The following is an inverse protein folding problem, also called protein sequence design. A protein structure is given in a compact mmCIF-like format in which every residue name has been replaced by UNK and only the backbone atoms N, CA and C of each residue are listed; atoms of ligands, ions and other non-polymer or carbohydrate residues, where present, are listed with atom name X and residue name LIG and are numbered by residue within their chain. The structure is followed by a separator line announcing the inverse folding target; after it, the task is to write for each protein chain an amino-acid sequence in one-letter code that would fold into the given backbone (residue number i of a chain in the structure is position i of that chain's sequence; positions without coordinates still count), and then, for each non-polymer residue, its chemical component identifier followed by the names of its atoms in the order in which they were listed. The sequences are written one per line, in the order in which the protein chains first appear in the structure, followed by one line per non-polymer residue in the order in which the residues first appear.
data_IF_395176920736
#
_entry.id   IF_395176920736
#
_cell.length_a   1.000
_cell.length_b   1.000
_cell.length_c   1.000
_cell.angle_alpha   90.00
_cell.angle_beta   90.00
_cell.angle_gamma   90.00
#
_symmetry.space_group_name_H-M   'P 1'
#
loop_
_entity.id
_entity.type
_entity.pdbx_description
1 polymer ?
#
# COMPACT_ATOMS: atom_id res chain seq x y z
N UNK A 1 46.46 63.25 -44.94
CA UNK A 1 45.34 63.07 -44.00
C UNK A 1 45.52 61.19 -44.55
N UNK A 2 45.81 60.77 -43.18
CA UNK A 2 45.74 59.17 -43.23
C UNK A 2 44.32 58.87 -42.81
N UNK A 3 43.70 57.89 -43.33
CA UNK A 3 42.20 57.34 -42.90
C UNK A 3 43.16 55.85 -42.39
N UNK A 4 42.50 55.76 -40.74
CA UNK A 4 43.01 54.51 -40.60
C UNK A 4 41.47 53.66 -40.37
N UNK A 5 41.74 52.67 -41.07
CA UNK A 5 40.93 51.51 -40.67
C UNK A 5 40.81 50.86 -39.52
N UNK A 6 39.54 50.66 -39.20
CA UNK A 6 39.39 49.58 -38.15
C UNK A 6 38.88 48.68 -38.14
N UNK A 7 39.58 47.45 -37.76
CA UNK A 7 39.15 46.04 -38.12
C UNK A 7 38.59 45.50 -36.42
N UNK A 8 37.03 45.06 -36.65
CA UNK A 8 36.52 44.83 -35.38
C UNK A 8 36.92 43.05 -35.13
N UNK A 9 37.31 43.21 -34.19
CA UNK A 9 37.55 41.57 -33.60
C UNK A 9 36.07 41.01 -32.81
N UNK A 10 35.81 40.12 -33.90
CA UNK A 10 34.41 38.95 -33.25
C UNK A 10 35.27 38.16 -32.17
N UNK A 11 34.93 38.11 -31.08
CA UNK A 11 35.14 37.51 -30.03
C UNK A 11 33.91 36.37 -29.87
N UNK A 12 34.32 34.60 -30.33
CA UNK A 12 33.70 33.97 -30.41
C UNK A 12 33.65 33.14 -29.48
N UNK A 13 32.49 33.66 -28.63
CA UNK A 13 32.27 32.80 -27.25
C UNK A 13 31.90 31.25 -27.41
N UNK A 14 32.99 30.37 -26.98
CA UNK A 14 32.41 28.71 -26.99
C UNK A 14 31.81 28.75 -25.85
N UNK A 15 30.69 28.50 -25.91
CA UNK A 15 29.79 28.06 -24.82
C UNK A 15 30.47 26.51 -24.54
N UNK A 16 30.80 25.97 -23.93
CA UNK A 16 30.94 24.41 -23.59
C UNK A 16 29.62 23.92 -22.38
N UNK A 17 28.86 22.96 -23.84
CA UNK A 17 27.76 22.23 -23.01
C UNK A 17 28.72 21.81 -22.08
N UNK A 18 28.48 21.17 -20.34
CA UNK A 18 28.53 20.41 -20.15
C UNK A 18 27.65 19.60 -19.86
N UNK A 19 27.46 18.46 -20.30
CA UNK A 19 26.46 17.21 -20.08
C UNK A 19 26.47 16.76 -18.99
N UNK A 20 25.83 17.55 -17.83
CA UNK A 20 25.89 16.47 -16.67
C UNK A 20 25.08 15.00 -17.07
N UNK A 21 25.79 14.25 -16.78
CA UNK A 21 25.81 13.18 -16.84
C UNK A 21 24.51 13.07 -15.91
N UNK A 22 23.56 12.03 -16.52
CA UNK A 22 22.26 11.43 -15.57
C UNK A 22 22.93 10.44 -14.77
N UNK A 23 22.48 10.68 -13.11
CA UNK A 23 22.52 9.91 -12.32
C UNK A 23 22.04 8.53 -12.98
N UNK A 24 22.95 7.23 -12.91
CA UNK A 24 22.58 6.02 -13.61
C UNK A 24 21.39 5.51 -12.33
N UNK A 25 20.52 5.41 -12.61
CA UNK A 25 19.52 5.06 -12.11
C UNK A 25 19.65 3.42 -11.50
N UNK A 26 20.19 3.05 -10.60
CA UNK A 26 20.43 2.11 -10.05
C UNK A 26 19.03 1.05 -10.15
N UNK A 27 18.84 0.27 -11.37
CA UNK A 27 17.48 -0.64 -11.27
C UNK A 27 17.93 -1.47 -10.61
N UNK A 28 16.26 -2.01 -9.68
CA UNK A 28 16.08 -2.71 -8.87
C UNK A 28 16.26 -4.33 -9.06
N UNK A 29 16.99 -5.30 -8.31
CA UNK A 29 17.25 -6.14 -8.77
C UNK A 29 16.20 -7.67 -8.01
N UNK A 30 15.42 -8.53 -8.82
CA UNK A 30 14.32 -9.23 -8.57
C UNK A 30 14.62 -10.75 -8.77
N UNK A 31 14.34 -11.42 -7.46
CA UNK A 31 14.33 -12.73 -6.83
C UNK A 31 13.06 -13.37 -6.98
N UNK A 32 12.79 -14.62 -7.90
CA UNK A 32 11.75 -15.19 -7.34
C UNK A 32 11.97 -15.95 -6.03
N UNK A 33 11.22 -16.37 -5.24
CA UNK A 33 10.76 -17.21 -4.29
C UNK A 33 9.92 -17.88 -4.28
N UNK A 34 10.11 -19.01 -3.41
CA UNK A 34 8.57 -20.37 -4.12
C UNK A 34 7.85 -20.24 -1.99
N UNK A 35 6.64 -19.23 -2.44
CA UNK A 35 5.86 -19.44 -1.26
C UNK A 35 5.79 -20.76 -0.29
N UNK A 36 5.95 -22.03 -0.95
CA UNK A 36 5.08 -22.98 -0.30
C UNK A 36 3.40 -23.16 -0.71
N UNK A 37 3.45 -22.71 -1.62
CA UNK A 37 1.72 -22.48 -2.03
C UNK A 37 1.50 -22.13 -3.08
N UNK A 38 -0.02 -22.85 -4.22
CA UNK A 38 -0.12 -22.77 -5.43
C UNK A 38 -1.49 -21.39 -4.91
N UNK A 39 -1.91 -20.77 -4.04
CA UNK A 39 -3.17 -20.05 -3.68
C UNK A 39 -2.41 -19.12 -3.81
N UNK A 40 -3.17 -17.89 -4.55
CA UNK A 40 -2.87 -16.20 -4.89
C UNK A 40 -2.79 -15.80 -3.23
N UNK A 41 -1.30 -15.17 -3.39
CA UNK A 41 -1.46 -14.00 -2.36
C UNK A 41 -1.78 -12.42 -2.91
N UNK A 42 -1.93 -11.90 -2.03
CA UNK A 42 -2.88 -10.44 -1.65
C UNK A 42 -1.83 -9.45 -0.92
N UNK A 43 -1.89 -9.76 0.55
CA UNK A 43 -1.14 -8.83 1.32
C UNK A 43 0.77 -10.14 1.25
N UNK A 44 1.20 -8.36 2.09
CA UNK A 44 2.73 -8.59 2.58
C UNK A 44 2.82 -8.35 3.72
N UNK A 45 3.17 -8.40 4.60
CA UNK A 45 4.23 -7.59 6.10
C UNK A 45 5.38 -7.97 6.48
N UNK A 46 6.25 -6.93 6.07
CA UNK A 46 7.84 -7.54 6.32
C UNK A 46 7.97 -7.04 7.62
N UNK A 47 8.31 -7.81 8.74
CA UNK A 47 8.52 -7.25 9.86
C UNK A 47 10.41 -6.76 10.32
N UNK A 48 10.62 -7.46 9.34
CA UNK A 48 12.48 -7.14 9.20
C UNK A 48 13.14 -7.67 8.32
N UNK A 49 14.33 -7.43 7.68
CA UNK A 49 14.86 -8.19 6.08
C UNK A 49 15.02 -9.94 6.55
N UNK A 50 14.50 -10.51 7.54
CA UNK A 50 14.34 -11.73 7.59
C UNK A 50 13.14 -12.31 8.02
N UNK A 51 12.24 -11.44 8.50
CA UNK A 51 10.78 -12.32 8.94
C UNK A 51 9.64 -11.66 8.13
N UNK A 52 8.93 -12.29 7.18
CA UNK A 52 7.89 -11.85 6.54
C UNK A 52 6.60 -12.84 7.00
N UNK A 53 5.60 -12.35 6.93
CA UNK A 53 4.55 -12.75 6.50
C UNK A 53 3.74 -12.33 4.79
N UNK A 54 2.79 -13.46 4.60
CA UNK A 54 2.05 -13.22 3.61
C UNK A 54 0.60 -13.70 3.66
N UNK A 55 -0.57 -13.79 2.92
CA UNK A 55 -1.72 -13.82 3.34
C UNK A 55 -2.60 -14.07 1.83
N UNK A 56 -3.19 -14.85 1.69
CA UNK A 56 -4.22 -14.36 0.10
C UNK A 56 -5.65 -15.43 0.31
N UNK A 57 -5.35 -16.09 -0.66
CA UNK A 57 -6.58 -17.05 -0.93
C UNK A 57 -6.94 -18.36 -0.07
N UNK A 58 -7.92 -18.87 -0.16
CA UNK A 58 -8.34 -20.41 0.53
C UNK A 58 -7.65 -20.17 1.85
N UNK A 59 -7.83 -19.24 2.88
CA UNK A 59 -7.69 -19.29 4.32
C UNK A 59 -5.95 -19.45 4.87
N UNK A 60 -5.32 -18.93 3.37
CA UNK A 60 -3.46 -19.18 3.32
C UNK A 60 -2.91 -18.11 3.80
N UNK A 61 -2.07 -18.42 4.87
CA UNK A 61 -0.96 -17.69 5.31
C UNK A 61 0.64 -18.21 4.44
N UNK A 62 1.49 -17.53 4.44
CA UNK A 62 2.53 -17.97 4.26
C UNK A 62 4.05 -17.19 5.53
N UNK A 63 4.85 -17.83 5.97
CA UNK A 63 5.53 -17.02 7.06
C UNK A 63 7.31 -17.68 6.33
N UNK A 64 8.70 -16.42 6.48
CA UNK A 64 9.64 -16.54 6.31
C UNK A 64 10.51 -15.98 7.71
N UNK A 65 11.57 -16.75 8.09
CA UNK A 65 12.30 -16.56 9.10
C UNK A 65 13.70 -16.45 8.98
N UNK A 66 14.32 -16.35 7.14
CA UNK A 66 15.50 -16.55 6.45
C UNK A 66 15.51 -15.34 5.12
N UNK A 67 14.51 -14.83 5.32
CA UNK A 67 14.78 -13.35 4.25
C UNK A 67 14.16 -14.33 2.85
N UNK A 68 13.06 -14.60 2.71
CA UNK A 68 12.45 -15.78 1.91
C UNK A 68 13.55 -16.72 1.19
N UNK A 69 14.59 -16.96 1.62
CA UNK A 69 14.96 -18.66 1.44
C UNK A 69 14.50 -19.78 1.92
N UNK A 70 13.78 -19.78 3.04
CA UNK A 70 12.28 -20.82 3.16
C UNK A 70 11.01 -20.53 3.40
N UNK A 71 9.90 -20.63 2.63
CA UNK A 71 8.64 -20.13 3.06
C UNK A 71 7.94 -21.46 3.74
N UNK A 72 7.39 -21.00 5.02
CA UNK A 72 6.29 -22.22 5.60
C UNK A 72 4.72 -21.78 5.11
N UNK A 73 4.04 -22.20 4.78
CA UNK A 73 2.88 -22.45 4.08
C UNK A 73 1.75 -22.87 5.12
N UNK A 74 0.67 -22.43 5.43
CA UNK A 74 -0.31 -22.80 6.46
C UNK A 74 -1.45 -22.59 5.46
N UNK A 75 -2.91 -23.22 6.03
CA UNK A 75 -4.15 -22.69 6.08
C UNK A 75 -5.07 -22.30 7.37
N UNK A 76 -5.69 -21.44 7.56
CA UNK A 76 -6.28 -21.55 8.92
C UNK A 76 -7.71 -22.57 9.26
N UNK A 77 -7.05 -23.02 9.73
CA UNK A 77 -8.41 -24.33 10.09
C UNK A 77 -9.74 -23.77 10.53
N UNK A 78 -10.98 -23.78 9.39
CA UNK A 78 -12.19 -23.29 9.48
C UNK A 78 -12.47 -21.76 8.43
N UNK A 79 -11.26 -20.94 8.30
CA UNK A 79 -11.32 -20.17 6.90
C UNK A 79 -11.03 -20.85 6.03
N UNK A 80 -11.03 -22.16 5.24
CA UNK A 80 -10.24 -22.44 4.03
C UNK A 80 -10.88 -21.80 2.76
N UNK A 81 -12.84 -21.05 3.05
CA UNK A 81 -13.55 -20.19 2.39
C UNK A 81 -13.15 -18.83 2.09
N UNK A 82 -12.01 -18.39 2.70
CA UNK A 82 -12.20 -16.97 2.65
C UNK A 82 -10.77 -16.56 2.19
N UNK A 83 -10.75 -15.51 2.19
CA UNK A 83 -9.80 -14.52 1.13
C UNK A 83 -9.17 -13.56 2.86
N UNK A 84 -7.53 -14.25 2.77
CA UNK A 84 -7.10 -13.09 3.98
C UNK A 84 -6.20 -11.94 2.96
N UNK A 85 -6.76 -10.61 3.12
CA UNK A 85 -7.07 -9.63 2.22
C UNK A 85 -5.68 -8.77 2.76
N UNK A 86 -5.54 -9.07 4.29
CA UNK A 86 -4.58 -8.14 5.25
C UNK A 86 -3.70 -9.16 5.80
N UNK A 87 -3.04 -8.75 6.40
CA UNK A 87 -1.45 -9.26 7.18
C UNK A 87 -0.79 -8.35 7.82
N UNK A 88 -0.49 -8.65 9.59
CA UNK A 88 0.15 -7.61 9.80
C UNK A 88 1.26 -8.50 10.83
N UNK A 89 2.45 -8.87 10.00
CA UNK A 89 3.80 -9.45 11.14
C UNK A 89 3.92 -8.48 12.03
N UNK A 90 3.71 -8.84 13.06
CA UNK A 90 4.21 -8.23 14.50
C UNK A 90 5.73 -9.04 14.91
N UNK A 91 5.71 -9.99 14.67
CA UNK A 91 7.22 -10.83 15.03
C UNK A 91 7.57 -12.33 14.27
N UNK A 92 8.17 -13.33 14.36
CA UNK A 92 8.35 -14.75 13.52
C UNK A 92 7.21 -15.57 14.22
N UNK A 93 6.64 -14.96 15.38
CA UNK A 93 5.79 -15.66 16.02
C UNK A 93 3.78 -14.97 16.47
N UNK A 94 4.29 -13.73 15.89
CA UNK A 94 3.06 -13.27 16.32
C UNK A 94 2.42 -12.30 14.72
N UNK A 95 1.40 -12.55 14.31
CA UNK A 95 0.90 -11.79 13.48
C UNK A 95 -1.15 -12.06 13.50
N UNK A 96 -1.41 -10.87 12.60
CA UNK A 96 -3.22 -10.80 12.38
C UNK A 96 -3.30 -11.29 11.14
N UNK A 97 -4.05 -11.91 11.02
CA UNK A 97 -4.68 -11.49 9.45
C UNK A 97 -6.37 -11.34 9.78
N UNK A 98 -6.96 -10.54 8.56
CA UNK A 98 -8.35 -9.85 8.25
C UNK A 98 -8.83 -10.84 6.67
N UNK A 99 -10.04 -11.04 7.30
CA UNK A 99 -10.48 -12.00 5.84
C UNK A 99 -11.76 -11.28 5.23
N UNK A 100 -12.01 -11.26 4.48
CA UNK A 100 -13.29 -11.29 3.41
C UNK A 100 -13.74 -12.91 2.75
N UNK A 101 -15.34 -12.76 3.06
CA UNK A 101 -15.70 -14.06 2.15
C UNK A 101 -15.80 -13.51 0.52
N UNK A 102 -16.28 -14.94 -0.09
CA UNK A 102 -16.51 -14.24 -1.44
C UNK A 102 -18.42 -14.64 -1.65
N UNK A 103 -19.19 -14.95 -0.62
CA UNK A 103 -20.38 -15.43 -0.12
C UNK A 103 -21.21 -14.18 -0.07
N UNK A 104 -20.72 -13.28 0.49
CA UNK A 104 -21.11 -11.77 0.85
C UNK A 104 -21.70 -11.89 2.39
N UNK A 105 -21.49 -12.80 2.77
CA UNK A 105 -22.12 -12.95 4.44
C UNK A 105 -20.82 -12.12 5.24
N UNK A 106 -21.86 -11.33 6.47
CA UNK A 106 -21.36 -10.02 6.74
C UNK A 106 -20.14 -10.55 8.09
N UNK A 107 -20.48 -12.11 8.25
CA UNK A 107 -19.86 -12.93 9.54
C UNK A 107 -18.07 -13.89 8.70
N UNK A 108 -18.01 -13.08 7.23
CA UNK A 108 -16.69 -13.89 6.50
C UNK A 108 -16.08 -12.70 7.18
N UNK A 109 -16.24 -11.52 7.32
CA UNK A 109 -15.12 -10.70 8.00
C UNK A 109 -14.60 -10.71 9.07
N UNK A 110 -13.52 -11.51 9.40
CA UNK A 110 -12.98 -11.53 10.26
C UNK A 110 -11.73 -11.25 10.65
N UNK A 111 -11.41 -10.82 12.23
CA UNK A 111 -9.79 -10.95 12.63
C UNK A 111 -9.55 -12.17 13.29
N UNK A 112 -8.09 -13.26 13.13
CA UNK A 112 -7.53 -13.98 13.48
C UNK A 112 -5.98 -12.88 13.91
N UNK A 113 -5.49 -14.17 14.96
CA UNK A 113 -3.83 -13.52 15.49
C UNK A 113 -3.60 -15.40 15.71
N UNK A 114 -2.20 -14.82 15.68
CA UNK A 114 -1.69 -16.13 16.30
C UNK A 114 -0.46 -15.29 17.08
N UNK A 115 0.22 -16.21 18.10
CA UNK A 115 1.23 -15.98 18.87
C UNK A 115 2.42 -17.18 19.12
N UNK A 116 2.19 -17.96 17.75
CA UNK A 116 3.09 -19.50 17.66
C UNK A 116 4.22 -19.89 16.36
N UNK A 117 3.59 -18.68 15.61
CA UNK A 117 4.15 -18.69 14.59
C UNK A 117 3.15 -19.27 12.96
N UNK A 118 1.89 -19.17 13.45
CA UNK A 118 0.86 -19.69 13.06
C UNK A 118 0.63 -21.34 13.06
N UNK A 119 1.32 -21.84 14.07
CA UNK A 119 0.85 -23.06 14.59
C UNK A 119 -0.26 -22.98 15.04
N UNK A 120 -1.12 -22.39 15.40
CA UNK A 120 -2.55 -22.01 15.85
C UNK A 120 -3.07 -20.46 15.50
N UNK A 121 -4.43 -20.27 15.46
CA UNK A 121 -5.23 -18.69 15.34
C UNK A 121 -6.38 -18.76 15.69
N UNK A 122 -6.32 -17.60 16.84
CA UNK A 122 -7.39 -17.20 17.70
C UNK A 122 -8.28 -16.39 17.03
N UNK A 123 -9.56 -16.46 16.82
CA UNK A 123 -10.51 -15.75 16.15
C UNK A 123 -10.75 -14.95 16.98
N UNK A 124 -10.08 -14.06 17.03
CA UNK A 124 -10.90 -12.16 17.25
C UNK A 124 -11.89 -11.44 17.72
N UNK A 125 -12.47 -11.54 16.36
CA UNK A 125 -13.36 -10.60 15.97
C UNK A 125 -14.13 -11.00 14.51
N UNK A 126 -16.05 -11.16 14.66
CA UNK A 126 -16.60 -11.32 13.04
C UNK A 126 -17.37 -10.57 13.64
N UNK A 127 -17.23 -9.83 11.88
CA UNK A 127 -18.97 -8.92 11.73
C UNK A 127 -20.25 -9.03 11.72
N UNK A 128 -20.96 -8.29 12.70
CA UNK A 128 -22.35 -8.58 12.80
C UNK A 128 -23.13 -7.95 11.82
N UNK A 129 -22.34 -6.44 11.66
CA UNK A 129 -23.17 -5.62 11.14
C UNK A 129 -23.25 -5.89 9.52
N UNK A 130 -24.71 -5.95 8.93
CA UNK A 130 -25.08 -6.29 7.41
C UNK A 130 -24.73 -4.76 6.86
N UNK A 131 -23.66 -5.04 5.50
CA UNK A 131 -23.33 -3.88 4.30
C UNK A 131 -21.82 -3.61 5.14
N UNK A 132 -21.56 -3.84 6.71
CA UNK A 132 -19.80 -3.20 6.48
C UNK A 132 -19.28 -4.46 5.73
N UNK A 133 -18.43 -3.90 5.25
CA UNK A 133 -16.87 -4.55 4.18
C UNK A 133 -15.62 -4.05 5.29
N UNK A 134 -15.12 -4.65 5.30
CA UNK A 134 -13.74 -4.68 6.02
C UNK A 134 -12.31 -4.75 5.12
N UNK A 135 -11.71 -3.90 4.60
CA UNK A 135 -10.94 -3.84 3.67
C UNK A 135 -9.21 -3.83 4.02
N UNK A 136 -8.84 -3.26 4.80
CA UNK A 136 -7.76 -2.87 5.60
C UNK A 136 -7.69 -2.91 6.64
N UNK A 137 -6.06 -3.25 7.86
CA UNK A 137 -6.14 -3.38 8.90
C UNK A 137 -4.50 -2.66 8.85
N UNK A 138 -4.50 -1.64 9.89
CA UNK A 138 -2.88 -1.42 10.21
C UNK A 138 -2.72 -1.06 11.76
N UNK A 139 -1.49 -0.91 11.92
CA UNK A 139 -1.03 -1.12 13.40
C UNK A 139 0.08 -0.44 13.60
N UNK A 140 -0.55 0.70 14.94
CA UNK A 140 1.04 1.45 15.13
C UNK A 140 1.54 1.42 16.55
N UNK A 141 1.79 -0.17 16.79
CA UNK A 141 1.94 -0.98 17.33
C UNK A 141 2.10 -2.33 17.88
N UNK A 142 2.47 -3.08 17.76
CA UNK A 142 2.14 -4.62 18.00
C UNK A 142 0.60 -4.90 18.78
N UNK A 143 0.33 -4.17 19.45
CA UNK A 143 -1.14 -4.36 20.23
C UNK A 143 -2.21 -3.02 19.72
N UNK A 144 -1.68 -1.97 19.05
CA UNK A 144 -2.82 -0.60 18.89
C UNK A 144 -3.12 -0.52 17.35
N UNK A 145 -4.33 -1.36 16.93
CA UNK A 145 -4.20 -1.48 15.18
C UNK A 145 -5.88 -0.95 15.44
N UNK A 146 -6.06 -0.26 13.94
CA UNK A 146 -7.27 -0.29 12.82
C UNK A 146 -7.76 -1.07 12.53
N UNK A 147 -8.94 -1.14 12.07
CA UNK A 147 -10.14 -1.64 10.87
C UNK A 147 -10.49 -1.21 10.23
N UNK A 148 -10.32 -0.30 8.47
CA UNK A 148 -11.34 0.33 8.48
C UNK A 148 -12.22 -0.43 7.73
N UNK A 149 -13.60 0.28 7.11
CA UNK A 149 -15.00 -0.64 6.70
C UNK A 149 -15.40 -0.07 5.67
N UNK A 150 -15.93 0.16 4.76
CA UNK A 150 -16.66 0.67 3.27
C UNK A 150 -18.25 1.54 4.44
N UNK A 151 -18.39 2.21 4.14
CA UNK A 151 -19.12 3.14 5.03
C UNK A 151 -20.67 2.72 4.65
N UNK A 152 -21.14 2.45 5.84
CA UNK A 152 -22.33 1.78 6.11
C UNK A 152 -23.89 3.82 6.70
N UNK A 153 -24.95 3.79 5.65
CA UNK A 153 -25.61 4.96 6.15
C UNK A 153 -24.53 5.74 6.65
N UNK A 154 -23.91 5.90 5.52
CA UNK A 154 -23.45 7.52 6.07
C UNK A 154 -22.00 7.24 7.53
N UNK A 155 -21.80 6.05 7.61
CA UNK A 155 -20.94 6.07 8.86
C UNK A 155 -19.72 5.30 8.37
N UNK A 156 -18.82 5.10 8.49
CA UNK A 156 -17.28 4.49 8.78
C UNK A 156 -17.61 3.32 9.55
N UNK A 157 -17.66 1.93 10.31
CA UNK A 157 -17.82 1.43 11.05
C UNK A 157 -16.73 0.54 11.71
N UNK A 158 -15.90 1.65 11.83
CA UNK A 158 -14.24 1.32 11.94
C UNK A 158 -13.97 0.80 13.51
N UNK A 159 -13.37 -0.19 13.12
CA UNK A 159 -12.48 -0.70 15.21
C UNK A 159 -11.17 -0.27 15.30
N UNK A 160 -10.91 -0.52 16.57
CA UNK A 160 -9.67 -0.05 17.12
C UNK A 160 -9.19 -0.98 18.36
N UNK A 161 -8.15 -1.57 18.12
CA UNK A 161 -7.86 -2.57 19.56
C UNK A 161 -6.79 -1.46 19.83
N UNK A 162 -6.74 -1.82 21.33
CA UNK A 162 -5.58 -1.22 22.12
C UNK A 162 -4.77 -1.97 22.94
N UNK A 163 -5.25 -3.60 23.14
CA UNK A 163 -4.45 -4.46 23.87
C UNK A 163 -4.38 -5.67 22.62
N UNK A 164 -4.39 -5.44 21.27
CA UNK A 164 -3.83 -6.33 20.28
C UNK A 164 -4.70 -7.75 20.56
N UNK A 165 -6.50 -7.63 21.32
CA UNK A 165 -7.23 -9.08 21.66
C UNK A 165 -8.23 -8.49 21.41
N UNK A 166 -8.84 -7.24 21.96
CA UNK A 166 -10.51 -6.77 21.63
C UNK A 166 -10.28 -5.47 20.41
N UNK A 167 -11.68 -5.86 19.97
CA UNK A 167 -11.69 -4.84 18.99
C UNK A 167 -13.08 -3.92 18.97
N UNK A 168 -13.12 -2.90 19.10
CA UNK A 168 -14.30 -1.96 19.47
C UNK A 168 -14.18 -0.61 18.73
N UNK A 169 -15.49 -0.73 18.20
CA UNK A 169 -15.98 0.09 17.61
C UNK A 169 -15.58 1.70 17.98
N UNK A 170 -15.25 2.48 16.68
CA UNK A 170 -14.23 3.77 17.19
C UNK A 170 -15.26 5.01 15.86
N UNK A 171 -16.80 4.43 15.23
CA UNK A 171 -17.63 4.64 14.63
C UNK A 171 -17.55 6.76 14.58
N UNK A 172 -17.80 6.42 15.95
CA UNK A 172 -18.52 8.06 16.53
C UNK A 172 -16.74 8.96 16.44
N UNK A 173 -15.81 8.34 16.04
CA UNK A 173 -14.16 9.50 16.16
C UNK A 173 -14.41 9.72 14.82
N UNK A 174 -15.01 8.78 13.26
CA UNK A 174 -14.40 9.34 11.92
C UNK A 174 -15.33 10.21 12.02
N UNK A 175 -15.24 10.97 10.40
CA UNK A 175 -15.76 12.15 9.86
C UNK A 175 -16.87 11.24 9.09
N UNK A 176 -17.91 11.63 9.10
CA UNK A 176 -19.20 12.08 8.02
C UNK A 176 -18.85 11.41 6.67
N UNK A 177 -19.78 10.07 6.39
CA UNK A 177 -19.14 9.72 4.98
C UNK A 177 -19.49 10.05 3.76
N UNK A 178 -19.19 10.14 2.39
CA UNK A 178 -19.99 10.26 1.34
C UNK A 178 -20.59 9.55 1.14
N UNK A 179 -22.07 9.51 0.51
CA UNK A 179 -22.73 8.60 -0.24
C UNK A 179 -21.98 7.62 -0.83
N UNK A 180 -22.40 6.22 -0.76
CA UNK A 180 -21.13 5.35 -1.02
C UNK A 180 -19.46 5.16 -1.31
N UNK A 181 -19.36 5.94 -0.24
CA UNK A 181 -17.96 6.38 0.13
C UNK A 181 -17.65 5.03 0.63
N UNK A 182 -16.56 4.17 -0.20
CA UNK A 182 -15.79 2.80 0.33
C UNK A 182 -14.41 2.64 -0.15
N UNK A 183 -13.49 2.03 0.97
CA UNK A 183 -12.58 1.74 0.26
C UNK A 183 -12.35 0.41 -0.28
N UNK A 184 -11.25 0.15 -0.80
CA UNK A 184 -10.76 -1.05 -1.90
C UNK A 184 -9.83 -2.27 -1.29
N UNK A 185 -10.28 -3.20 -0.51
CA UNK A 185 -9.61 -4.53 -0.05
C UNK A 185 -8.61 -5.15 -1.49
N UNK A 186 -8.08 -3.94 -2.09
CA UNK A 186 -7.18 -4.53 -2.74
C UNK A 186 -5.90 -5.55 -2.62
N UNK A 187 -4.85 -4.76 -1.29
CA UNK A 187 -3.20 -5.51 -0.88
C UNK A 187 -3.01 -5.62 0.74
N UNK A 188 -4.61 -5.08 0.98
CA UNK A 188 -4.37 -4.33 2.69
C UNK A 188 -3.81 -3.15 3.49
N UNK A 189 -3.27 -2.52 2.39
CA UNK A 189 -2.58 -1.30 1.90
C UNK A 189 -3.43 0.17 1.89
N UNK A 190 -4.68 0.05 1.71
CA UNK A 190 -6.19 1.08 1.93
C UNK A 190 -5.91 1.85 3.46
N UNK A 191 -5.06 1.43 4.25
CA UNK A 191 -4.64 2.00 5.85
C UNK A 191 -3.54 1.68 6.28
N UNK A 192 -2.64 3.05 6.23
CA UNK A 192 -1.54 3.53 6.80
C UNK A 192 -1.07 3.73 8.10
N UNK A 193 -0.21 3.10 9.19
CA UNK A 193 0.29 3.83 10.27
C UNK A 193 1.93 4.41 10.65
N UNK A 194 2.14 5.48 11.57
CA UNK A 194 3.22 5.83 11.68
C UNK A 194 3.51 6.55 12.89
N UNK A 195 4.50 6.25 13.43
CA UNK A 195 5.17 7.16 14.68
C UNK A 195 4.10 7.03 16.30
N UNK A 196 3.33 5.46 16.16
CA UNK A 196 2.50 5.09 17.09
C UNK A 196 1.20 6.08 17.22
N UNK A 197 0.73 7.70 16.40
CA UNK A 197 -0.21 8.24 16.45
C UNK A 197 -0.82 8.46 15.30
N UNK A 198 0.05 8.94 14.04
CA UNK A 198 -0.79 9.23 12.84
C UNK A 198 -1.12 7.90 12.18
N UNK A 199 -2.11 7.77 11.34
CA UNK A 199 -2.57 7.25 10.78
C UNK A 199 -3.50 8.10 9.45
N UNK A 200 -3.32 6.99 8.52
CA UNK A 200 -4.31 7.54 6.85
C UNK A 200 -5.15 6.40 6.43
N UNK A 201 -6.53 6.91 6.01
CA UNK A 201 -6.71 5.47 5.35
C UNK A 201 -7.50 6.47 3.89
N UNK A 202 -7.01 5.81 2.91
CA UNK A 202 -7.37 6.26 1.15
C UNK A 202 -9.06 5.21 0.97
N UNK A 203 -9.93 6.18 0.68
CA UNK A 203 -10.91 6.09 0.41
C UNK A 203 -11.80 6.29 -1.23
N UNK A 204 -12.56 6.12 -1.71
CA UNK A 204 -12.87 6.63 -3.01
C UNK A 204 -14.63 5.58 -3.67
N UNK A 205 -14.95 5.09 -4.11
CA UNK A 205 -15.88 4.61 -4.56
C UNK A 205 -17.42 5.88 -4.80
N UNK A 206 -17.32 7.38 -4.66
CA UNK A 206 -17.79 8.26 -5.05
C UNK A 206 -17.55 9.45 -5.50
N UNK A 207 -18.14 10.85 -5.26
CA UNK A 207 -17.93 11.54 -6.32
C UNK A 207 -16.62 12.14 -6.28
N UNK A 208 -16.01 11.82 -4.92
CA UNK A 208 -14.47 12.83 -4.81
C UNK A 208 -13.48 11.41 -4.03
N UNK A 209 -12.53 11.15 -4.41
CA UNK A 209 -11.29 10.24 -3.56
C UNK A 209 -10.92 11.13 -2.78
N UNK A 210 -10.97 10.72 -0.72
CA UNK A 210 -10.74 11.40 0.05
C UNK A 210 -9.28 10.86 0.55
N UNK A 211 -8.55 11.50 1.47
CA UNK A 211 -7.51 10.31 2.82
C UNK A 211 -8.49 10.94 4.04
N UNK A 212 -8.84 9.89 4.69
CA UNK A 212 -9.08 9.84 6.10
C UNK A 212 -7.88 10.08 7.10
N UNK A 213 -7.82 11.05 7.81
CA UNK A 213 -5.59 10.74 8.44
C UNK A 213 -6.77 11.40 10.25
N UNK A 214 -5.62 10.87 10.85
CA UNK A 214 -5.92 10.78 12.51
C UNK A 214 -4.32 11.38 12.75
N UNK A 215 -3.77 11.93 13.99
CA UNK A 215 -2.81 12.63 14.37
C UNK A 215 -2.78 12.16 16.10
N UNK A 216 -3.73 11.45 16.72
CA UNK A 216 -3.55 11.50 17.73
C UNK A 216 -4.09 9.74 18.32
N UNK A 217 -3.39 8.86 17.60
CA UNK A 217 -3.92 7.59 17.77
C UNK A 217 -5.48 6.79 17.35
N UNK A 218 -6.00 8.12 16.37
CA UNK A 218 -7.46 7.41 15.93
C UNK A 218 -8.92 7.68 17.02
N UNK A 219 -8.26 8.99 17.65
CA UNK A 219 -9.08 9.48 18.59
C UNK A 219 -9.89 10.44 17.84
N UNK A 220 -9.35 11.15 16.65
CA UNK A 220 -9.85 11.88 16.26
C UNK A 220 -9.78 11.79 14.61
N UNK A 221 -10.79 12.09 13.20
CA UNK A 221 -10.04 11.90 12.62
C UNK A 221 -11.28 13.22 11.30
N UNK A 222 -10.21 13.58 10.27
CA UNK A 222 -10.36 14.57 9.63
C UNK A 222 -10.22 14.06 8.33
N UNK A 223 -11.40 14.46 7.36
CA UNK A 223 -11.25 14.20 6.29
C UNK A 223 -10.86 15.38 4.99
N UNK A 224 -9.87 14.79 3.63
CA UNK A 224 -9.36 15.54 2.81
C UNK A 224 -9.52 15.20 1.82
N UNK A 225 -9.66 16.02 0.22
CA UNK A 225 -10.15 15.56 -0.92
C UNK A 225 -8.95 15.57 -1.82
N UNK A 226 -8.88 14.31 -2.55
CA UNK A 226 -7.31 14.03 -2.97
C UNK A 226 -8.00 14.40 -4.68
N UNK A 227 -6.80 14.47 -5.71
CA UNK A 227 -6.78 15.02 -6.84
C UNK A 227 -7.39 13.56 -7.75
N UNK A 228 -7.08 12.42 -7.11
CA UNK A 228 -7.26 11.18 -7.28
C UNK A 228 -9.05 11.15 -8.52
N UNK A 229 -8.72 9.91 -9.80
CA UNK A 229 -9.92 9.61 -10.28
C UNK A 229 -10.85 8.77 -9.11
N UNK A 230 -12.11 9.41 -9.40
CA UNK A 230 -13.24 8.72 -8.39
C UNK A 230 -14.28 8.90 -8.99
N UNK A 231 -14.90 7.44 -9.01
CA UNK A 231 -16.67 6.95 -9.45
C UNK A 231 -16.67 5.94 -8.48
N UNK A 232 -18.15 4.87 -8.88
CA UNK A 232 -18.67 3.80 -8.00
C UNK A 232 -17.46 2.26 -8.16
N UNK A 233 -16.58 2.70 -9.26
CA UNK A 233 -14.96 1.83 -9.41
C UNK A 233 -14.13 2.00 -9.07
N UNK A 234 -13.61 3.75 -8.58
CA UNK A 234 -12.80 4.26 -8.61
C UNK A 234 -12.20 5.31 -7.21
N UNK A 235 -11.28 5.31 -7.13
CA UNK A 235 -10.89 5.97 -5.65
C UNK A 235 -9.40 5.61 -5.39
N UNK A 236 -9.05 5.92 -4.13
CA UNK A 236 -7.65 5.76 -3.64
C UNK A 236 -7.67 4.18 -3.17
N UNK A 237 -7.17 2.94 -3.33
CA UNK A 237 -6.77 2.06 -2.64
C UNK A 237 -5.47 1.69 -2.11
N UNK A 238 -4.56 2.34 -2.15
CA UNK A 238 -3.26 2.22 -1.19
C UNK A 238 -2.55 3.48 -1.22
N UNK A 239 -1.89 3.73 -0.07
CA UNK A 239 -1.55 4.95 0.84
C UNK A 239 -0.06 4.15 1.70
N UNK A 240 0.82 5.32 1.72
CA UNK A 240 2.44 5.15 2.44
C UNK A 240 2.64 6.79 2.95
N UNK A 241 3.24 6.37 4.10
CA UNK A 241 3.43 7.92 4.41
C UNK A 241 5.31 6.83 4.96
N UNK A 242 5.98 7.80 4.26
CA UNK A 242 7.56 7.44 4.53
C UNK A 242 8.13 9.00 5.90
N UNK A 243 6.96 9.67 6.45
CA UNK A 243 7.62 10.19 7.53
C UNK A 243 5.89 10.74 7.78
N UNK A 244 5.53 11.62 9.17
CA UNK A 244 4.84 12.49 9.36
C UNK A 244 4.05 13.13 8.58
N UNK A 245 4.56 13.66 7.13
CA UNK A 245 4.28 15.06 6.63
C UNK A 245 4.11 14.48 5.20
N UNK A 246 4.90 13.44 4.50
CA UNK A 246 5.33 12.81 3.71
C UNK A 246 5.01 11.66 3.17
N UNK A 247 3.55 11.88 2.00
CA UNK A 247 3.38 10.11 1.82
C UNK A 247 2.63 10.62 0.67
N UNK A 248 2.49 9.34 -0.44
CA UNK A 248 1.81 8.91 -1.27
C UNK A 248 0.29 8.28 -1.26
N UNK A 249 -0.52 8.33 -2.23
CA UNK A 249 -1.46 7.89 -2.82
C UNK A 249 -1.83 7.13 -3.92
N UNK A 250 -2.38 5.68 -3.57
CA UNK A 250 -2.18 5.04 -5.41
C UNK A 250 -3.83 4.91 -5.41
N UNK A 251 -4.36 4.83 -6.81
CA UNK A 251 -5.31 4.47 -6.57
C UNK A 251 -5.56 3.84 -8.22
N UNK A 252 -7.03 4.33 -8.82
CA UNK A 252 -7.52 4.45 -9.88
C UNK A 252 -9.08 3.88 -10.31
N UNK A 253 -9.46 3.02 -11.61
CA UNK A 253 -10.97 2.43 -12.10
C UNK A 253 -10.01 1.24 -11.86
N UNK A 254 -10.86 0.18 -11.48
CA UNK A 254 -10.84 -0.94 -11.78
C UNK A 254 -11.26 -1.75 -12.69
N UNK A 255 -11.88 -0.78 -13.72
CA UNK A 255 -11.63 -0.99 -15.22
C UNK A 255 -10.06 -0.75 -15.68
N UNK A 256 -9.62 -1.66 -16.34
CA UNK A 256 -8.25 -1.31 -16.42
C UNK A 256 -8.43 -0.66 -18.47
N UNK A 257 -9.19 -0.42 -18.66
CA UNK A 257 -9.58 0.13 -19.86
C UNK A 257 -9.45 2.17 -19.71
N UNK A 258 -10.19 2.12 -18.60
CA UNK A 258 -9.81 3.49 -18.25
C UNK A 258 -8.99 4.19 -18.53
N UNK A 259 -8.88 5.55 -20.01
CA UNK A 259 -7.94 6.05 -19.94
C UNK A 259 -7.16 7.51 -19.04
N UNK A 260 -7.80 7.52 -17.76
CA UNK A 260 -7.47 8.34 -16.57
C UNK A 260 -6.25 8.18 -16.04
N UNK A 261 -5.54 8.74 -15.81
CA UNK A 261 -3.94 8.84 -15.69
C UNK A 261 -3.95 9.71 -13.97
N UNK A 262 -4.82 9.62 -13.56
CA UNK A 262 -5.00 10.86 -12.05
C UNK A 262 -4.85 9.27 -11.22
N UNK A 263 -3.91 8.76 -10.95
CA UNK A 263 -3.81 7.47 -10.16
C UNK A 263 -3.10 7.71 -9.40
N UNK A 264 -2.41 8.29 -8.97
CA UNK A 264 -0.71 8.51 -7.73
C UNK A 264 -1.22 10.20 -7.76
N UNK A 265 -0.88 10.44 -6.41
CA UNK A 265 -1.14 11.91 -5.44
C UNK A 265 0.28 11.97 -4.75
N UNK A 266 0.81 13.12 -4.50
CA UNK A 266 2.04 12.89 -2.97
C UNK A 266 1.62 14.05 -2.05
N UNK A 267 1.61 14.05 -1.18
CA UNK A 267 1.33 14.80 0.10
C UNK A 267 2.96 15.37 0.57
N UNK A 268 3.23 16.46 0.90
CA UNK A 268 4.12 17.21 1.85
C UNK A 268 3.78 17.72 4.03
N UNK A 269 2.32 17.66 3.75
CA UNK A 269 1.57 18.34 4.80
C UNK A 269 0.86 17.17 5.80
N UNK A 270 1.37 15.98 5.31
CA UNK A 270 0.87 15.12 6.12
C UNK A 270 -0.88 14.39 5.70
N UNK A 271 -1.23 14.49 4.23
CA UNK A 271 -2.25 14.22 3.91
C UNK A 271 -3.56 15.62 4.11
N UNK A 272 -2.74 16.11 4.03
CA UNK A 272 -3.93 17.40 4.32
C UNK A 272 -3.76 18.17 2.40
N UNK A 273 -3.03 18.47 1.59
CA UNK A 273 -3.19 18.21 0.55
C UNK A 273 -2.57 17.57 -0.42
N UNK A 274 -3.33 17.41 -1.67
CA UNK A 274 -2.52 16.23 -2.53
C UNK A 274 -2.47 16.75 -4.10
N UNK A 275 -0.58 16.35 -5.04
CA UNK A 275 -0.77 16.75 -6.03
C UNK A 275 -0.59 15.58 -6.40
N UNK A 276 -1.20 15.34 -7.66
CA UNK A 276 -0.89 14.46 -8.45
C UNK A 276 0.77 14.05 -9.42
N UNK A 277 1.42 12.98 -9.17
CA UNK A 277 2.06 13.03 -9.69
C UNK A 277 2.21 12.90 -11.20
N UNK A 278 3.54 12.31 -11.88
CA UNK A 278 3.38 11.87 -13.31
C UNK A 278 2.62 10.69 -13.60
N UNK A 279 1.77 9.96 -13.97
CA UNK A 279 1.28 8.85 -14.27
C UNK A 279 2.35 7.49 -14.15
N UNK A 280 2.28 6.61 -13.46
CA UNK A 280 3.44 5.52 -13.88
C UNK A 280 2.81 4.81 -14.68
N UNK A 281 4.02 4.06 -15.72
CA UNK A 281 3.48 3.21 -16.63
C UNK A 281 3.18 1.86 -16.31
N UNK A 282 1.65 1.96 -15.83
CA UNK A 282 1.08 0.31 -15.05
C UNK A 282 -0.47 0.74 -16.21
N UNK A 283 -1.38 -0.66 -15.79
CA UNK A 283 -2.75 -0.13 -16.78
C UNK A 283 -3.41 -0.36 -15.65
N UNK A 284 -4.78 0.06 -15.35
CA UNK A 284 -5.54 -0.01 -14.12
C UNK A 284 -5.25 0.54 -13.35
N UNK A 285 -5.53 0.35 -12.00
CA UNK A 285 -5.75 0.93 -11.08
C UNK A 285 -4.76 0.18 -10.25
N UNK A 286 -3.93 1.25 -9.30
CA UNK A 286 -2.77 0.91 -8.41
C UNK A 286 -3.01 0.50 -7.08
N UNK A 287 -3.04 -1.23 -6.95
CA UNK A 287 -3.63 -2.00 -6.00
C UNK A 287 -2.61 -1.98 -4.82
N UNK A 288 -2.01 -1.88 -4.53
CA UNK A 288 -0.48 -2.03 -3.83
C UNK A 288 0.74 -0.91 -3.84
N UNK A 289 1.09 0.30 -3.11
CA UNK A 289 2.57 0.78 -3.12
C UNK A 289 3.31 0.80 -1.62
N UNK A 290 4.32 0.73 -2.04
CA UNK A 290 5.13 1.08 -0.74
C UNK A 290 6.75 1.50 -0.92
N UNK A 291 6.98 2.49 0.00
CA UNK A 291 8.14 3.05 -0.31
C UNK A 291 9.63 2.09 0.23
N UNK A 292 10.21 2.60 -0.59
CA UNK A 292 11.44 1.14 -0.44
C UNK A 292 12.39 1.83 0.23
N UNK A 293 12.18 1.72 1.92
CA UNK A 293 12.57 2.08 2.64
C UNK A 293 12.33 1.61 4.35
N UNK A 294 13.38 1.11 5.10
CA UNK A 294 13.25 0.72 6.40
C UNK A 294 13.23 1.99 7.40
N UNK A 295 13.32 1.58 8.37
CA UNK A 295 12.87 2.79 10.12
C UNK A 295 14.10 3.81 9.70
N UNK A 296 13.83 5.18 9.33
CA UNK A 296 14.86 5.98 9.40
C UNK A 296 15.40 6.99 8.19
N UNK A 297 15.43 5.73 7.36
CA UNK A 297 15.33 6.05 5.87
C UNK A 297 14.62 7.09 5.50
N UNK A 298 14.78 8.08 5.14
CA UNK A 298 14.22 9.02 4.24
C UNK A 298 13.94 9.12 2.34
N UNK A 299 13.89 7.93 2.02
CA UNK A 299 14.20 7.49 0.73
C UNK A 299 12.75 8.03 0.16
N UNK A 300 12.89 8.52 -1.23
CA UNK A 300 11.46 8.44 -1.94
C UNK A 300 11.27 7.38 -3.14
N UNK A 301 12.29 6.72 -2.91
CA UNK A 301 11.97 5.39 -4.00
C UNK A 301 10.23 4.54 -3.68
N UNK A 302 9.66 4.34 -4.83
CA UNK A 302 8.23 4.08 -4.04
C UNK A 302 8.23 2.76 -5.20
N UNK A 303 7.62 1.52 -4.97
CA UNK A 303 7.34 0.42 -5.49
C UNK A 303 5.49 0.83 -6.00
N UNK A 304 5.13 0.53 -7.02
CA UNK A 304 3.67 -0.12 -7.36
C UNK A 304 3.38 -1.16 -8.09
N UNK A 305 2.19 -1.84 -7.82
CA UNK A 305 1.64 -2.68 -8.60
C UNK A 305 0.22 -2.40 -8.55
N UNK A 306 0.15 -2.75 -9.79
CA UNK A 306 -1.53 -2.83 -10.60
C UNK A 306 -1.79 -4.00 -11.21
N UNK A 307 -1.37 -5.24 -10.25
CA UNK A 307 -1.72 -6.91 -10.81
C UNK A 307 -2.05 -6.76 -12.37
N UNK A 308 -2.61 -7.17 -13.09
CA UNK A 308 -2.31 -7.71 -14.71
C UNK A 308 -2.12 -6.60 -15.10
N UNK A 309 -2.02 -5.15 -15.04
CA UNK A 309 -1.58 -4.05 -15.65
C UNK A 309 -0.10 -4.11 -15.53
N UNK A 310 0.73 -4.76 -14.54
CA UNK A 310 2.35 -4.76 -14.80
C UNK A 310 2.51 -4.02 -12.98
N UNK A 311 3.78 -3.65 -12.83
CA UNK A 311 4.40 -2.80 -11.70
C UNK A 311 5.59 -1.70 -12.19
N UNK A 312 5.57 -0.85 -11.53
CA UNK A 312 6.57 0.21 -11.84
C UNK A 312 6.97 0.85 -10.61
N UNK A 313 8.45 1.08 -10.81
CA UNK A 313 8.90 2.12 -9.85
C UNK A 313 9.89 3.62 -10.52
N UNK A 314 9.65 4.36 -9.31
CA UNK A 314 9.84 5.86 -9.26
C UNK A 314 11.11 5.87 -8.22
N UNK A 315 12.18 6.39 -8.38
CA UNK A 315 13.39 7.12 -7.32
C UNK A 315 12.72 8.61 -6.58
N UNK A 316 11.90 9.11 -6.87
CA UNK A 316 11.73 10.62 -6.78
C UNK A 316 10.49 10.41 -6.53
N UNK A 317 8.92 9.60 -5.61
CA UNK A 317 7.67 9.96 -6.08
C UNK A 317 7.21 10.79 -6.78
N UNK A 318 7.68 9.71 -7.99
CA UNK A 318 5.98 9.77 -8.91
C UNK A 318 6.92 11.04 -10.22
N UNK A 319 7.60 12.17 -9.74
CA UNK A 319 8.56 12.70 -10.98
C UNK A 319 8.66 12.12 -12.35
N UNK A 320 9.34 10.95 -11.87
CA UNK A 320 10.14 9.92 -12.90
C UNK A 320 9.40 8.66 -12.64
N UNK A 321 9.00 7.61 -13.54
CA UNK A 321 8.90 6.38 -13.64
C UNK A 321 9.32 5.36 -14.11
N UNK A 322 9.82 4.38 -14.06
CA UNK A 322 10.60 3.31 -14.72
C UNK A 322 9.41 1.75 -14.61
N UNK A 323 9.34 1.55 -15.37
CA UNK A 323 8.24 -0.24 -15.31
C UNK A 323 9.21 -1.29 -15.16
N UNK A 324 8.58 -2.26 -14.27
CA UNK A 324 9.36 -3.34 -14.05
C UNK A 324 9.03 -4.46 -15.19
N UNK A 325 9.55 -5.00 -15.98
CA UNK A 325 9.75 -5.64 -16.87
C UNK A 325 8.73 -6.90 -16.56
N UNK A 326 7.87 -7.92 -17.13
CA UNK A 326 7.44 -8.62 -16.67
C UNK A 326 7.04 -9.25 -15.39
N UNK A 327 6.96 -8.33 -14.65
CA UNK A 327 6.63 -8.09 -13.16
C UNK A 327 4.74 -7.43 -13.50
N UNK A 328 4.32 -8.59 -13.79
CA UNK A 328 2.23 -8.64 -13.51
C UNK A 328 1.82 -10.04 -12.79
N UNK A 329 0.59 -9.31 -12.26
CA UNK A 329 -0.53 -10.36 -11.41
C UNK A 329 0.67 -10.33 -9.83
N UNK A 330 0.83 -9.49 -9.76
CA UNK A 330 1.15 -8.69 -8.40
C UNK A 330 0.09 -8.24 -7.78
N UNK A 331 -0.43 -8.26 -6.27
CA UNK A 331 -0.91 -7.67 -5.75
C UNK A 331 -0.79 -6.34 -4.52
N UNK A 332 0.44 -6.57 -3.86
CA UNK A 332 0.72 -6.25 -2.78
C UNK A 332 2.70 -6.12 -3.06
N UNK A 333 3.01 -4.79 -2.79
CA UNK A 333 4.37 -4.60 -2.20
C UNK A 333 4.48 -4.25 -0.77
N UNK A 334 5.76 -4.59 -0.31
CA UNK A 334 6.29 -4.31 1.12
C UNK A 334 7.51 -4.47 1.34
N UNK A 335 8.24 -3.13 1.88
CA UNK A 335 10.06 -3.11 2.32
C UNK A 335 9.66 -3.11 3.55
N UNK A 336 10.97 -4.05 4.11
CA UNK A 336 11.64 -3.72 5.75
C UNK A 336 13.29 -2.54 5.52
N UNK A 337 13.14 -2.78 4.18
CA UNK A 337 14.51 -1.90 3.66
C UNK A 337 14.60 -1.77 2.53
N UNK A 338 15.92 -1.24 1.50
CA UNK A 338 15.51 -0.51 0.40
C UNK A 338 16.62 -2.14 -0.49
N UNK A 339 17.31 -3.18 0.67
CA UNK A 339 17.56 -4.15 0.21
C UNK A 339 16.90 -5.41 0.34
N UNK A 340 15.39 -5.17 0.81
CA UNK A 340 14.90 -6.06 1.36
C UNK A 340 12.96 -6.15 1.34
N UNK A 341 13.06 -5.82 -0.25
CA UNK A 341 11.01 -5.61 -0.47
C UNK A 341 10.76 -7.00 -0.96
N UNK A 342 9.33 -7.05 -0.83
CA UNK A 342 8.68 -8.25 -1.38
C UNK A 342 7.19 -7.91 -1.96
N UNK A 343 7.10 -8.33 -3.35
CA UNK A 343 6.06 -8.55 -4.20
C UNK A 343 5.17 -9.85 -3.99
N UNK A 344 3.79 -9.61 -3.65
CA UNK A 344 3.27 -10.99 -4.04
C UNK A 344 1.93 -10.88 -4.33
N UNK A 345 1.90 -12.15 -5.61
CA UNK A 345 0.61 -12.25 -6.48
C UNK A 345 -0.17 -13.40 -6.56
N UNK A 346 -0.63 -13.71 -7.99
CA UNK A 346 -1.56 -15.05 -8.31
C UNK A 346 -0.38 -16.32 -8.29
N UNK A 347 -1.14 -17.53 -8.18
CA UNK A 347 -0.63 -18.54 -8.12
C UNK A 347 0.79 -18.89 -7.35
N UNK A 348 0.55 -17.95 -5.88
CA UNK A 348 1.17 -18.31 -4.81
C UNK A 348 2.74 -17.21 -5.39
N UNK A 349 2.62 -16.56 -6.28
CA UNK A 349 4.30 -15.74 -6.75
C UNK A 349 4.57 -15.04 -5.33
N UNK A 350 5.60 -14.88 -5.53
CA UNK A 350 6.64 -14.12 -4.09
C UNK A 350 7.62 -13.34 -5.33
N UNK A 351 7.98 -12.06 -5.36
CA UNK A 351 9.50 -11.69 -6.18
C UNK A 351 9.76 -11.35 -5.02
N UNK A 352 11.72 -11.32 -4.42
CA UNK A 352 12.19 -10.53 -3.67
C UNK A 352 13.11 -9.37 -4.34
N UNK A 353 12.36 -8.24 -4.06
CA UNK A 353 12.84 -6.85 -4.56
C UNK A 353 13.97 -6.11 -3.65
N UNK A 354 15.24 -5.83 -4.33
CA UNK A 354 16.28 -4.87 -3.83
C UNK A 354 17.06 -3.54 -4.21
N UNK A 355 16.91 -2.56 -4.31
CA UNK A 355 17.50 -1.43 -4.56
C UNK A 355 18.85 -0.69 -4.28
#
# INVERSE_FOLDING_TARGET
MLKRSLVPFLFAAFAALIAQGQPKTVQPTLTPQNSGTGNGLIAVSPVNPQVVWASGRNGTFTVTTDGGKNWKAGVVPGAELLQFRDVEGVSAKVAYLMSIGVSGDPTDFRIYKTVDGGATWTLQFVNQLPGAFYDCFAFWTPNKGIAHSDSVNGVFPDLRTTDGTTWQSISSNMPPALPGESSFAASGTCVATQGGQNAWIATGATTIARVLASRDGGDTWNAYDTPLLSSPSAGGFTIAFRNPRNGIVGGGDLDPSDPNNARTATSSDGGVTWTLTNPPPVTGAIFGLAYAHGAGNGSRTVVVTANAGGAAWTPDEGTTWFSLPDVTGFWAVAFASPKAGWLVGVNGQILKISF
#
